data_IF_609347405421
#
_entry.id   IF_609347405421
#
_cell.length_a   1.000
_cell.length_b   1.000
_cell.length_c   1.000
_cell.angle_alpha   90.00
_cell.angle_beta   90.00
_cell.angle_gamma   90.00
#
_symmetry.space_group_name_H-M   'P 1'
#
loop_
_entity.id
_entity.type
_entity.pdbx_description
1 polymer ?
#
# COMPACT_ATOMS: atom_id res chain seq x y z
N UNK A 1 55.37 -25.53 58.02
CA UNK A 1 55.19 -25.91 56.25
C UNK A 1 54.03 -25.76 56.33
N UNK A 2 53.88 -25.15 54.90
CA UNK A 2 52.48 -23.97 54.29
C UNK A 2 52.45 -25.25 53.36
N UNK A 3 51.00 -25.84 53.05
CA UNK A 3 50.35 -26.08 52.05
C UNK A 3 49.61 -25.24 51.01
N UNK A 4 50.21 -24.78 49.98
CA UNK A 4 49.26 -24.27 48.78
C UNK A 4 48.39 -25.42 48.30
N UNK A 5 47.34 -25.18 48.24
CA UNK A 5 46.38 -26.23 47.53
C UNK A 5 46.49 -25.32 45.88
N UNK A 6 46.54 -26.13 45.03
CA UNK A 6 46.44 -25.90 43.76
C UNK A 6 44.91 -25.60 43.19
N UNK A 7 44.99 -24.58 42.89
CA UNK A 7 43.46 -23.91 42.19
C UNK A 7 43.32 -24.97 40.74
N UNK A 8 43.25 -26.10 40.63
CA UNK A 8 42.58 -26.53 39.01
C UNK A 8 41.78 -25.70 38.03
N UNK A 9 42.43 -24.66 37.48
CA UNK A 9 42.00 -23.35 36.65
C UNK A 9 40.98 -24.07 35.52
N UNK A 10 40.08 -24.56 35.88
CA UNK A 10 38.59 -25.12 34.68
C UNK A 10 38.97 -23.98 33.78
N UNK A 11 39.33 -24.45 32.68
CA UNK A 11 39.06 -23.34 31.48
C UNK A 11 37.96 -24.18 30.43
N UNK A 12 37.09 -23.53 30.37
CA UNK A 12 35.87 -23.82 29.60
C UNK A 12 36.30 -24.17 28.64
N UNK A 13 36.00 -25.47 27.84
CA UNK A 13 36.13 -25.87 26.54
C UNK A 13 35.02 -24.53 25.56
N UNK A 14 35.55 -23.81 25.38
CA UNK A 14 35.08 -23.34 23.65
C UNK A 14 35.39 -23.93 22.81
N UNK A 15 34.40 -25.01 22.44
CA UNK A 15 34.35 -26.07 21.35
C UNK A 15 33.69 -24.67 20.30
N UNK A 16 34.07 -24.56 19.28
CA UNK A 16 33.32 -23.66 18.52
C UNK A 16 32.41 -23.79 18.38
N UNK A 17 30.88 -23.35 18.40
CA UNK A 17 29.07 -23.36 18.36
C UNK A 17 29.06 -23.73 16.98
N UNK A 18 28.59 -24.88 16.45
CA UNK A 18 28.29 -25.08 14.91
C UNK A 18 27.21 -23.86 14.97
N UNK A 19 27.81 -22.76 14.18
CA UNK A 19 27.10 -21.70 13.28
C UNK A 19 25.67 -21.47 13.60
N UNK A 20 25.65 -20.31 14.61
CA UNK A 20 24.42 -19.84 14.66
C UNK A 20 24.36 -18.17 13.86
N UNK A 21 23.91 -18.64 12.76
CA UNK A 21 23.79 -17.09 11.72
C UNK A 21 22.78 -16.35 12.32
N UNK A 22 23.18 -14.91 12.43
CA UNK A 22 22.27 -13.80 12.24
C UNK A 22 22.62 -12.41 11.58
N UNK A 23 22.81 -12.44 10.79
CA UNK A 23 22.85 -11.31 9.53
C UNK A 23 22.54 -11.37 8.40
N UNK A 24 22.70 -9.86 7.47
CA UNK A 24 22.35 -9.80 6.20
C UNK A 24 22.74 -11.19 4.97
N UNK A 25 21.49 -11.20 4.14
CA UNK A 25 21.53 -12.04 3.41
C UNK A 25 21.08 -11.67 2.00
N UNK A 26 21.83 -11.97 0.98
CA UNK A 26 21.19 -11.05 -0.10
C UNK A 26 20.32 -12.24 -1.52
N UNK A 27 19.20 -12.08 -1.84
CA UNK A 27 18.53 -13.16 -2.82
C UNK A 27 19.14 -13.62 -4.02
N UNK A 28 19.13 -14.47 -4.41
CA UNK A 28 19.94 -15.01 -5.54
C UNK A 28 18.65 -15.67 -6.42
N UNK A 29 17.48 -16.65 -5.71
CA UNK A 29 16.39 -17.16 -6.43
C UNK A 29 15.45 -17.19 -5.48
N UNK A 30 14.25 -17.03 -6.36
CA UNK A 30 12.97 -17.09 -5.11
C UNK A 30 12.34 -18.29 -5.76
N UNK A 31 11.95 -18.73 -4.90
CA UNK A 31 11.06 -19.97 -5.16
C UNK A 31 9.40 -20.37 -4.10
N UNK A 32 8.56 -21.49 -4.60
CA UNK A 32 7.69 -21.12 -3.74
C UNK A 32 7.34 -21.26 -2.51
N UNK A 33 8.12 -21.79 -1.47
CA UNK A 33 7.96 -21.89 -0.14
C UNK A 33 9.07 -21.58 0.43
N UNK A 34 10.20 -20.58 -0.02
CA UNK A 34 11.58 -19.74 0.22
C UNK A 34 12.27 -19.18 -0.83
N UNK A 35 13.71 -18.66 0.11
CA UNK A 35 14.49 -18.21 -0.72
C UNK A 35 15.81 -18.98 -0.82
N UNK A 36 16.65 -18.92 -2.10
CA UNK A 36 18.04 -19.06 -1.80
C UNK A 36 18.90 -17.73 -2.02
N UNK A 37 19.53 -17.88 -1.00
CA UNK A 37 20.39 -16.74 -0.04
C UNK A 37 22.11 -16.65 -0.38
N UNK A 38 22.55 -15.86 -0.72
CA UNK A 38 24.25 -15.57 -0.54
C UNK A 38 24.59 -14.90 1.09
N UNK A 39 24.90 -15.64 1.73
CA UNK A 39 25.62 -15.64 2.89
C UNK A 39 26.58 -14.26 2.78
N UNK A 40 27.25 -13.63 3.67
CA UNK A 40 28.41 -12.67 3.87
C UNK A 40 30.10 -13.07 4.01
N UNK A 41 29.84 -14.80 4.23
CA UNK A 41 30.58 -16.11 3.92
C UNK A 41 30.97 -16.29 2.89
N UNK A 42 30.44 -15.98 1.61
CA UNK A 42 30.04 -16.89 0.36
C UNK A 42 29.07 -17.85 0.42
N UNK A 43 28.82 -18.46 1.20
CA UNK A 43 27.32 -19.69 1.45
C UNK A 43 26.44 -19.82 0.79
N UNK A 44 26.31 -20.75 -0.04
CA UNK A 44 24.84 -20.12 -0.97
C UNK A 44 23.78 -21.12 0.17
N UNK A 45 22.58 -20.78 0.66
CA UNK A 45 21.98 -21.43 1.63
C UNK A 45 20.25 -21.10 1.36
N UNK A 46 19.70 -21.66 1.49
CA UNK A 46 18.23 -22.45 1.16
C UNK A 46 17.26 -21.48 2.60
N UNK A 47 16.76 -20.76 2.74
CA UNK A 47 16.34 -19.76 4.22
C UNK A 47 14.52 -19.76 3.91
N UNK A 48 14.16 -20.35 4.54
CA UNK A 48 12.58 -19.94 4.73
C UNK A 48 11.70 -19.06 5.59
N UNK A 49 10.59 -18.57 4.79
CA UNK A 49 10.27 -17.15 4.94
C UNK A 49 9.68 -17.25 6.31
N UNK A 50 9.93 -17.00 7.25
CA UNK A 50 9.36 -17.09 9.02
C UNK A 50 8.31 -16.31 9.27
N UNK A 51 8.07 -15.00 8.86
CA UNK A 51 6.76 -13.94 8.79
C UNK A 51 6.57 -13.67 7.30
N UNK A 52 5.47 -13.53 7.01
CA UNK A 52 4.68 -13.34 6.05
C UNK A 52 4.28 -11.56 6.29
N UNK A 53 5.24 -11.33 6.39
CA UNK A 53 5.39 -9.73 5.72
C UNK A 53 4.81 -9.66 4.12
N UNK A 54 3.95 -8.70 4.37
CA UNK A 54 3.17 -8.15 2.82
C UNK A 54 4.62 -7.92 1.67
N UNK A 55 5.53 -8.69 1.55
CA UNK A 55 6.28 -8.03 0.48
C UNK A 55 6.82 -9.44 0.12
N UNK A 56 6.76 -9.51 -0.94
CA UNK A 56 7.51 -10.53 -2.21
C UNK A 56 9.08 -10.21 -2.50
N UNK A 57 10.24 -11.21 -1.90
CA UNK A 57 11.47 -11.08 -2.21
C UNK A 57 11.67 -10.53 -3.92
N UNK A 58 12.69 -10.06 -4.48
CA UNK A 58 13.13 -10.28 -5.36
C UNK A 58 14.69 -10.45 -5.58
N UNK A 59 15.27 -10.92 -6.55
CA UNK A 59 16.84 -10.92 -6.72
C UNK A 59 17.33 -10.13 -6.30
N UNK A 60 17.97 -9.87 -6.09
CA UNK A 60 19.42 -8.81 -5.31
C UNK A 60 18.71 -8.04 -3.88
N UNK A 61 17.50 -8.02 -3.21
CA UNK A 61 17.29 -7.78 -2.19
C UNK A 61 18.06 -8.57 -1.11
N UNK A 62 18.13 -7.68 -0.20
CA UNK A 62 18.71 -7.95 1.62
C UNK A 62 17.71 -8.07 2.52
N UNK A 63 18.28 -9.41 2.31
CA UNK A 63 16.86 -9.71 3.92
C UNK A 63 18.23 -9.95 5.14
N UNK A 64 17.08 -9.54 6.67
CA UNK A 64 17.44 -10.32 7.32
C UNK A 64 17.24 -11.63 7.35
N UNK A 65 18.29 -12.45 7.70
CA UNK A 65 18.46 -14.05 8.51
C UNK A 65 19.16 -14.53 9.47
N UNK A 66 17.85 -15.68 10.07
CA UNK A 66 18.68 -16.03 11.40
C UNK A 66 18.92 -18.02 10.89
N UNK A 67 19.99 -17.99 11.67
CA UNK A 67 19.91 -19.63 11.14
C UNK A 67 20.24 -20.26 12.54
N UNK A 68 20.35 -21.86 12.51
CA UNK A 68 20.46 -23.18 13.49
C UNK A 68 21.23 -23.71 12.60
N UNK A 69 21.97 -24.24 12.46
CA UNK A 69 22.66 -25.85 12.20
C UNK A 69 22.38 -25.57 10.40
N UNK A 70 21.27 -26.25 9.88
CA UNK A 70 20.97 -26.39 8.44
C UNK A 70 19.82 -25.78 8.44
N UNK A 71 18.79 -25.09 9.24
CA UNK A 71 18.02 -24.41 9.45
C UNK A 71 18.00 -22.68 8.86
N UNK A 72 17.65 -22.23 8.07
CA UNK A 72 17.73 -20.56 7.50
C UNK A 72 16.30 -19.92 7.78
N UNK A 73 16.32 -19.18 8.09
CA UNK A 73 14.72 -18.49 8.55
C UNK A 73 14.94 -16.94 7.84
N UNK A 74 13.97 -16.51 6.67
CA UNK A 74 14.45 -15.16 6.57
C UNK A 74 13.31 -14.30 6.97
N UNK A 75 13.81 -13.54 8.21
CA UNK A 75 12.32 -12.57 9.65
C UNK A 75 12.59 -11.45 9.10
N UNK A 76 12.94 -10.44 8.11
CA UNK A 76 12.87 -9.37 7.69
C UNK A 76 13.42 -8.79 6.33
N UNK A 77 13.44 -7.76 5.76
CA UNK A 77 13.75 -7.17 4.93
C UNK A 77 14.44 -5.94 4.88
N UNK A 78 16.39 -6.12 5.00
CA UNK A 78 16.68 -4.56 5.46
C UNK A 78 16.88 -3.82 4.32
N UNK A 79 16.40 -4.43 2.68
CA UNK A 79 16.73 -3.27 1.57
C UNK A 79 15.72 -4.76 0.85
N UNK A 80 14.34 -3.79 0.15
CA UNK A 80 13.54 -4.50 -0.96
C UNK A 80 13.42 -3.60 -2.26
N UNK A 81 13.59 -3.91 -3.24
CA UNK A 81 13.09 -3.62 -4.90
C UNK A 81 11.90 -4.13 -4.81
N UNK A 82 11.35 -5.27 -4.66
CA UNK A 82 9.99 -6.28 -4.65
C UNK A 82 8.60 -5.65 -4.40
N UNK A 83 7.77 -6.22 -4.57
CA UNK A 83 6.68 -5.56 -4.70
C UNK A 83 5.76 -5.86 -3.00
N UNK A 84 5.58 -4.60 -2.27
CA UNK A 84 4.54 -5.12 -1.27
C UNK A 84 2.97 -5.54 -1.74
N UNK A 85 2.68 -6.59 -1.03
CA UNK A 85 1.26 -6.85 -1.77
C UNK A 85 0.39 -7.09 0.01
N UNK A 86 -0.51 -6.43 0.12
CA UNK A 86 -1.71 -7.63 1.08
C UNK A 86 -2.83 -8.02 0.33
N UNK A 87 -3.08 -8.92 0.96
CA UNK A 87 -3.89 -9.63 0.51
C UNK A 87 -4.91 -10.28 1.62
N UNK A 88 -5.97 -10.26 1.41
CA UNK A 88 -6.78 -11.27 2.56
C UNK A 88 -8.18 -12.28 1.93
N UNK A 89 -8.48 -12.67 2.27
CA UNK A 89 -9.19 -13.66 2.52
C UNK A 89 -10.72 -13.32 2.93
N UNK A 90 -11.59 -12.75 2.29
CA UNK A 90 -12.69 -12.25 3.33
C UNK A 90 -12.87 -10.81 3.46
N UNK A 91 -13.71 -10.30 4.89
CA UNK A 91 -13.61 -8.90 4.90
C UNK A 91 -13.08 -8.28 5.44
N UNK A 92 -12.39 -7.11 5.16
CA UNK A 92 -10.93 -6.33 5.84
C UNK A 92 -11.85 -5.00 6.32
N UNK A 93 -11.36 -4.83 7.77
CA UNK A 93 -11.15 -3.22 7.63
C UNK A 93 -9.63 -2.89 8.06
N UNK A 94 -9.87 -1.30 7.38
CA UNK A 94 -8.21 -0.62 7.62
C UNK A 94 -8.79 0.57 8.10
N UNK A 95 -8.54 0.62 9.49
CA UNK A 95 -8.85 1.59 10.58
C UNK A 95 -7.30 2.50 10.89
N UNK A 96 -7.85 3.26 11.86
CA UNK A 96 -6.46 4.29 12.54
C UNK A 96 -7.36 4.41 13.63
N UNK A 97 -6.79 3.78 14.44
CA UNK A 97 -7.69 3.94 15.92
C UNK A 97 -6.61 5.70 16.55
N UNK A 98 -7.21 6.50 17.30
CA UNK A 98 -6.93 7.67 17.88
C UNK A 98 -6.13 8.45 17.18
N UNK A 99 -5.85 7.89 15.70
CA UNK A 99 -5.02 8.93 14.65
C UNK A 99 -5.38 9.07 12.99
N UNK A 100 -4.98 9.06 12.19
CA UNK A 100 -5.35 9.58 10.91
C UNK A 100 -4.50 8.65 10.10
N UNK A 101 -5.56 7.99 9.24
CA UNK A 101 -5.13 6.87 7.53
C UNK A 101 -4.62 7.97 6.63
N UNK A 102 -3.47 7.76 6.08
CA UNK A 102 -2.93 8.34 5.14
C UNK A 102 -2.86 7.20 4.08
N UNK A 103 -3.02 7.77 3.10
CA UNK A 103 -2.48 7.05 1.66
C UNK A 103 -1.46 8.02 0.61
N UNK A 104 -0.72 7.57 0.05
CA UNK A 104 0.45 8.64 -0.30
C UNK A 104 0.95 7.70 -1.79
N UNK A 105 1.03 8.19 -2.81
CA UNK A 105 1.97 7.31 -3.67
C UNK A 105 2.73 8.44 -5.15
N UNK A 106 3.81 8.36 -5.08
CA UNK A 106 4.42 8.91 -5.92
C UNK A 106 3.78 9.40 -7.64
N UNK A 107 3.44 7.99 -7.75
CA UNK A 107 2.83 8.14 -9.31
C UNK A 107 1.58 7.61 -9.41
N UNK A 108 0.35 7.20 -8.29
CA UNK A 108 -1.04 7.18 -8.15
C UNK A 108 -1.51 6.15 -6.99
N UNK A 109 -2.53 6.54 -6.87
CA UNK A 109 -3.09 5.51 -6.19
C UNK A 109 -4.51 5.28 -7.16
N UNK A 110 -4.54 3.94 -7.22
CA UNK A 110 -5.84 3.60 -7.82
C UNK A 110 -7.02 2.32 -7.01
N UNK A 111 -8.32 2.99 -6.85
CA UNK A 111 -9.35 1.96 -6.36
C UNK A 111 -9.78 1.48 -7.11
N UNK A 112 -10.22 0.07 -7.15
CA UNK A 112 -10.63 -0.72 -8.51
C UNK A 112 -11.98 -1.71 -7.34
N UNK A 113 -13.46 -1.21 -7.62
CA UNK A 113 -14.16 -1.99 -6.89
C UNK A 113 -15.35 -1.77 -8.18
N UNK A 114 -16.54 -2.58 -7.89
CA UNK A 114 -17.71 -2.44 -8.32
C UNK A 114 -18.53 -1.77 -7.97
N UNK A 115 -18.08 -1.17 -6.50
CA UNK A 115 -18.76 0.22 -5.76
C UNK A 115 -17.70 0.71 -4.89
N UNK A 116 -18.34 2.12 -4.39
CA UNK A 116 -17.04 2.93 -3.87
C UNK A 116 -17.66 3.73 -2.73
N UNK A 117 -18.02 3.58 -1.71
CA UNK A 117 -19.04 4.44 -1.07
C UNK A 117 -18.15 5.46 0.41
N UNK A 118 -18.21 7.10 -0.03
CA UNK A 118 -17.57 7.42 0.59
C UNK A 118 -18.49 8.48 1.80
N UNK A 119 -18.50 7.97 3.02
CA UNK A 119 -19.17 8.69 3.95
C UNK A 119 -18.11 9.48 4.54
N UNK A 120 -18.06 11.19 4.33
CA UNK A 120 -17.66 12.22 5.25
C UNK A 120 -18.49 13.40 5.31
N UNK A 121 -17.95 13.91 6.45
CA UNK A 121 -18.32 15.10 6.83
C UNK A 121 -17.96 16.66 5.72
N UNK A 122 -16.90 15.99 4.94
CA UNK A 122 -16.01 17.03 3.92
C UNK A 122 -15.36 15.92 3.09
N UNK A 123 -15.31 16.42 2.12
CA UNK A 123 -14.50 15.82 0.68
C UNK A 123 -13.66 17.10 0.41
N UNK A 124 -12.37 17.09 -0.09
CA UNK A 124 -12.06 18.22 -0.52
C UNK A 124 -10.63 17.26 -1.57
N UNK A 125 -11.14 17.83 -3.15
CA UNK A 125 -10.43 17.39 -4.09
C UNK A 125 -9.14 18.54 -4.50
N UNK A 126 -7.67 18.41 -4.87
CA UNK A 126 -7.23 19.34 -5.74
C UNK A 126 -6.62 18.34 -6.97
N UNK A 127 -6.70 19.00 -7.95
CA UNK A 127 -6.84 18.00 -9.02
C UNK A 127 -6.47 18.98 -10.43
N UNK A 128 -5.50 18.98 -10.91
CA UNK A 128 -5.18 19.69 -12.23
C UNK A 128 -6.14 19.42 -13.25
N UNK A 129 -6.52 18.17 -13.33
CA UNK A 129 -7.73 17.61 -14.18
C UNK A 129 -8.50 16.97 -13.64
N UNK A 130 -9.99 16.80 -13.60
CA UNK A 130 -10.87 15.47 -13.20
C UNK A 130 -11.40 15.16 -14.01
N UNK A 131 -11.40 14.05 -13.87
CA UNK A 131 -12.35 13.21 -15.82
C UNK A 131 -12.79 12.22 -15.03
N UNK A 132 -14.35 12.36 -15.57
CA UNK A 132 -15.74 11.17 -14.93
C UNK A 132 -15.31 10.72 -16.41
N UNK A 133 -15.67 9.19 -16.51
CA UNK A 133 -16.05 8.58 -17.70
C UNK A 133 -17.16 7.54 -17.23
N UNK A 134 -18.27 7.56 -17.67
CA UNK A 134 -19.59 6.60 -17.30
C UNK A 134 -19.50 5.55 -18.34
N UNK A 135 -19.52 4.57 -18.52
CA UNK A 135 -19.47 3.83 -19.96
C UNK A 135 -20.37 3.38 -20.33
N UNK A 136 -21.57 3.04 -19.27
CA UNK A 136 -22.62 2.21 -19.93
C UNK A 136 -24.18 2.85 -19.68
N UNK A 137 -24.91 3.66 -20.75
CA UNK A 137 -25.95 4.09 -20.89
C UNK A 137 -26.84 3.16 -21.52
N UNK A 138 -27.41 2.45 -20.96
CA UNK A 138 -28.50 1.69 -21.36
C UNK A 138 -29.91 1.87 -20.23
N UNK A 139 -31.12 2.12 -20.84
CA UNK A 139 -32.38 2.60 -20.32
C UNK A 139 -32.97 1.19 -19.94
N UNK A 140 -33.08 1.45 -18.91
CA UNK A 140 -34.00 1.37 -17.45
C UNK A 140 -33.40 0.85 -16.36
N UNK A 141 -33.44 1.52 -15.66
CA UNK A 141 -33.18 1.79 -13.97
C UNK A 141 -31.38 2.21 -13.64
N UNK A 142 -31.64 3.51 -13.35
CA UNK A 142 -30.50 4.03 -12.33
C UNK A 142 -28.89 4.61 -13.42
N UNK A 143 -29.10 5.48 -13.65
CA UNK A 143 -27.45 6.28 -13.90
C UNK A 143 -27.84 7.75 -13.78
N UNK A 144 -28.17 8.23 -12.85
CA UNK A 144 -28.55 9.32 -12.58
C UNK A 144 -26.49 9.86 -11.68
N UNK A 145 -26.26 11.16 -11.88
CA UNK A 145 -25.45 11.53 -11.60
C UNK A 145 -26.61 13.28 -10.46
N UNK A 146 -26.66 12.46 -9.40
CA UNK A 146 -27.95 13.30 -8.01
C UNK A 146 -26.92 13.96 -7.23
N UNK A 147 -26.77 15.31 -7.68
CA UNK A 147 -26.25 16.11 -6.92
C UNK A 147 -27.74 16.87 -5.92
N UNK A 148 -27.63 15.90 -4.41
CA UNK A 148 -28.54 16.89 -3.61
C UNK A 148 -27.68 17.30 -2.55
N UNK A 149 -27.67 18.87 -2.74
CA UNK A 149 -26.74 19.25 -1.84
C UNK A 149 -27.90 20.98 -1.20
N UNK A 150 -27.56 21.08 -0.16
CA UNK A 150 -28.17 21.96 0.36
C UNK A 150 -27.88 23.88 -0.14
N UNK A 151 -26.45 23.77 -0.63
CA UNK A 151 -26.12 24.28 -1.10
C UNK A 151 -24.54 23.93 -2.76
N UNK A 152 -24.78 24.50 -3.81
CA UNK A 152 -23.90 24.57 -4.65
C UNK A 152 -23.57 25.70 -5.26
N UNK A 153 -21.89 25.94 -5.25
CA UNK A 153 -21.02 26.80 -5.79
C UNK A 153 -20.71 26.53 -6.55
N UNK A 154 -20.40 26.88 -8.41
CA UNK A 154 -19.57 26.74 -9.05
C UNK A 154 -18.79 27.75 -9.71
N UNK A 155 -17.79 28.00 -9.37
CA UNK A 155 -16.96 29.28 -9.75
C UNK A 155 -15.72 28.69 -10.71
N UNK A 156 -15.86 29.34 -12.55
CA UNK A 156 -15.07 29.12 -13.11
C UNK A 156 -14.04 30.68 -13.73
N UNK A 157 -13.10 30.20 -13.65
CA UNK A 157 -12.06 31.45 -14.13
C UNK A 157 -12.01 31.49 -15.43
N UNK A 158 -11.77 29.97 -16.21
CA UNK A 158 -12.10 30.06 -17.68
C UNK A 158 -13.27 29.73 -18.15
N UNK A 159 -13.43 29.10 -19.35
CA UNK A 159 -14.67 28.55 -20.26
C UNK A 159 -15.30 27.92 -18.88
N UNK A 160 -16.87 27.41 -18.90
CA UNK A 160 -17.38 26.49 -18.46
C UNK A 160 -18.39 25.75 -19.37
N UNK A 161 -18.51 24.98 -20.20
CA UNK A 161 -19.62 24.15 -21.54
C UNK A 161 -20.37 23.32 -20.79
N UNK A 162 -21.52 23.57 -20.89
CA UNK A 162 -22.79 22.55 -20.21
C UNK A 162 -23.25 22.33 -21.64
N UNK A 163 -23.08 20.63 -22.27
CA UNK A 163 -23.80 20.14 -23.15
C UNK A 163 -24.30 19.07 -22.55
N UNK A 164 -25.72 19.37 -23.35
CA UNK A 164 -26.65 18.28 -23.02
C UNK A 164 -27.66 17.82 -24.17
N UNK A 165 -28.48 16.99 -24.33
CA UNK A 165 -29.19 16.45 -25.60
C UNK A 165 -30.79 17.01 -25.12
N UNK A 166 -30.92 17.50 -23.71
CA UNK A 166 -32.50 18.20 -22.90
C UNK A 166 -31.95 18.49 -21.89
N UNK A 167 -31.74 19.71 -21.48
CA UNK A 167 -31.57 20.99 -20.29
C UNK A 167 -32.73 21.10 -19.88
N UNK A 168 -33.03 21.16 -17.98
CA UNK A 168 -34.52 21.62 -17.38
C UNK A 168 -33.46 22.28 -16.39
N UNK A 169 -33.78 23.90 -16.06
CA UNK A 169 -33.40 24.13 -14.92
C UNK A 169 -34.89 24.43 -14.37
N UNK A 170 -35.23 23.83 -12.86
CA UNK A 170 -36.25 24.68 -12.26
C UNK A 170 -35.99 24.76 -11.30
N UNK A 171 -36.46 25.98 -10.55
CA UNK A 171 -36.40 27.05 -9.58
C UNK A 171 -37.47 27.19 -8.62
N UNK A 172 -37.64 27.32 -7.55
CA UNK A 172 -38.62 27.28 -5.99
C UNK A 172 -38.70 29.28 -6.78
N UNK A 173 -38.05 29.66 -6.49
CA UNK A 173 -38.18 31.33 -6.31
C UNK A 173 -37.31 31.83 -7.57
N UNK A 174 -36.22 31.66 -8.32
CA UNK A 174 -35.57 32.68 -8.92
C UNK A 174 -34.20 32.50 -9.31
N UNK A 175 -34.65 32.28 -10.81
CA UNK A 175 -32.93 32.03 -11.80
C UNK A 175 -32.41 33.59 -12.58
N UNK A 176 -31.31 33.55 -11.95
CA UNK A 176 -30.62 34.75 -12.49
C UNK A 176 -29.87 34.43 -13.41
N UNK A 177 -29.52 35.01 -14.97
CA UNK A 177 -28.42 34.91 -15.86
C UNK A 177 -28.36 36.35 -16.13
N UNK A 178 -26.97 36.48 -15.57
CA UNK A 178 -26.19 37.76 -16.54
C UNK A 178 -24.76 37.36 -16.80
N UNK A 179 -24.98 38.00 -18.14
CA UNK A 179 -24.19 37.56 -19.33
C UNK A 179 -23.88 38.95 -20.62
N UNK A 180 -22.87 38.68 -21.30
CA UNK A 180 -22.24 40.03 -22.18
C UNK A 180 -23.67 39.71 -23.56
N UNK A 181 -23.64 38.73 -23.56
CA UNK A 181 -24.94 38.07 -24.60
C UNK A 181 -25.36 36.68 -24.34
N UNK A 182 -26.55 36.51 -24.33
CA UNK A 182 -26.85 35.10 -24.25
C UNK A 182 -28.16 35.31 -25.37
N UNK A 183 -27.97 33.91 -26.50
CA UNK A 183 -28.46 33.44 -27.37
C UNK A 183 -29.47 32.65 -27.26
N UNK A 184 -30.45 32.81 -27.10
CA UNK A 184 -31.91 31.88 -26.98
C UNK A 184 -32.06 31.26 -28.58
N UNK A 185 -31.94 29.85 -28.66
CA UNK A 185 -32.56 29.95 -29.94
C UNK A 185 -34.02 30.48 -30.70
#
# INVERSE_FOLDING_TARGET
MSQRAAAEVITPDFRPVETDFLGPAEVLSVEADGVLVLLPNGAERYATMAFVSPYEPAVGDALLVIGKRDDLYAIGVLRGSGRAVLRFSGDVDLAAEGGTLRLSADRGVEIRSPEVTVHASRVTTWAETLIQRVTDLYQRVASRLEVEAKEARTVVQGSSVLQARTATIVTDETATVQGKQVHLG
#
